data_IF_387165002952
#
_entry.id   IF_387165002952
#
_cell.length_a   1.000
_cell.length_b   1.000
_cell.length_c   1.000
_cell.angle_alpha   90.00
_cell.angle_beta   90.00
_cell.angle_gamma   90.00
#
_symmetry.space_group_name_H-M   'P 1'
#
loop_
_entity.id
_entity.type
_entity.pdbx_description
1 polymer ?
#
# COMPACT_ATOMS: atom_id res chain seq x y z
N UNK A 1 -36.03 39.76 11.46
CA UNK A 1 -35.64 38.68 11.92
C UNK A 1 -35.34 37.40 10.29
N UNK A 2 -34.62 37.87 9.25
CA UNK A 2 -34.39 37.07 8.06
C UNK A 2 -33.11 36.90 7.98
N UNK A 3 -32.26 37.73 8.24
CA UNK A 3 -30.67 38.04 7.85
C UNK A 3 -29.49 36.76 8.53
N UNK A 4 -30.08 36.35 9.35
CA UNK A 4 -29.47 35.30 10.04
C UNK A 4 -29.84 33.90 8.97
N UNK A 5 -30.72 33.44 8.27
CA UNK A 5 -30.47 31.95 7.70
C UNK A 5 -29.85 32.14 6.42
N UNK A 6 -28.87 33.26 6.08
CA UNK A 6 -28.39 33.19 5.00
C UNK A 6 -26.89 32.72 4.94
N UNK A 7 -26.47 32.86 6.11
CA UNK A 7 -25.11 33.21 6.75
C UNK A 7 -24.95 31.43 6.92
N UNK A 8 -26.28 30.81 7.26
CA UNK A 8 -25.86 28.95 7.89
C UNK A 8 -25.74 28.40 6.63
N UNK A 9 -26.66 28.75 5.56
CA UNK A 9 -26.69 28.18 4.05
C UNK A 9 -25.26 28.15 3.69
N UNK A 10 -24.90 29.53 3.59
CA UNK A 10 -23.47 29.33 3.02
C UNK A 10 -22.38 28.33 3.61
N UNK A 11 -22.44 28.52 5.04
CA UNK A 11 -21.55 27.81 5.89
C UNK A 11 -21.78 26.40 5.59
N UNK A 12 -23.14 25.94 5.67
CA UNK A 12 -23.24 24.34 5.03
C UNK A 12 -22.22 24.29 3.61
N UNK A 13 -22.83 24.98 3.05
CA UNK A 13 -21.92 24.95 1.34
C UNK A 13 -20.60 24.78 1.40
N UNK A 14 -20.32 25.39 2.05
CA UNK A 14 -18.27 25.39 2.26
C UNK A 14 -17.53 23.82 2.91
N UNK A 15 -18.52 23.29 3.48
CA UNK A 15 -18.38 22.19 4.54
C UNK A 15 -18.77 20.62 3.33
N UNK A 16 -19.17 20.89 2.33
CA UNK A 16 -19.51 20.31 1.26
C UNK A 16 -18.18 20.27 -0.11
N UNK A 17 -17.49 20.79 0.04
CA UNK A 17 -16.70 21.21 -0.49
C UNK A 17 -15.52 20.82 -0.16
N UNK A 18 -15.36 20.63 1.65
CA UNK A 18 -14.00 20.09 1.86
C UNK A 18 -13.97 18.80 2.29
N UNK A 19 -13.72 17.85 1.65
CA UNK A 19 -12.95 16.74 2.26
C UNK A 19 -12.17 15.58 1.16
N UNK A 20 -12.13 16.04 -0.36
CA UNK A 20 -11.19 15.28 -1.32
C UNK A 20 -10.39 16.54 -1.56
N UNK A 21 -9.55 16.60 -0.60
CA UNK A 21 -8.13 17.19 -0.65
C UNK A 21 -7.09 16.34 -1.65
N UNK A 22 -6.05 16.63 -2.36
CA UNK A 22 -5.28 15.70 -2.62
C UNK A 22 -4.84 14.92 -1.58
N UNK A 23 -5.06 13.58 -1.55
CA UNK A 23 -4.67 12.36 -0.72
C UNK A 23 -3.21 12.60 -0.69
N UNK A 24 -2.63 13.25 0.37
CA UNK A 24 -1.23 13.24 -0.15
C UNK A 24 -0.62 11.93 -0.03
N UNK A 25 0.23 11.96 -0.98
CA UNK A 25 1.28 10.59 -1.04
C UNK A 25 1.85 10.32 0.57
N UNK A 26 1.60 8.84 0.64
CA UNK A 26 1.95 8.71 2.43
C UNK A 26 3.36 7.87 2.09
N UNK A 27 3.91 7.58 2.84
CA UNK A 27 4.83 6.42 3.31
C UNK A 27 4.91 5.47 3.80
N UNK A 28 4.55 4.16 3.42
CA UNK A 28 3.86 2.78 3.93
C UNK A 28 5.22 2.10 4.52
N UNK A 29 5.52 1.91 5.31
CA UNK A 29 7.00 0.96 6.46
C UNK A 29 6.12 -0.60 6.42
N UNK A 30 7.06 -1.45 5.21
CA UNK A 30 6.91 -2.33 5.53
C UNK A 30 8.30 -3.45 6.11
N UNK A 31 7.85 -3.74 7.16
CA UNK A 31 9.14 -4.13 8.13
C UNK A 31 8.80 -5.85 8.46
N UNK A 32 9.81 -6.24 7.08
CA UNK A 32 10.24 -8.26 6.85
C UNK A 32 10.31 -9.03 8.40
N UNK A 33 10.77 -8.02 9.10
CA UNK A 33 11.32 -8.82 10.35
C UNK A 33 9.92 -9.21 11.43
N UNK A 34 8.92 -8.61 10.87
CA UNK A 34 7.55 -8.86 11.95
C UNK A 34 6.74 -9.09 10.86
N UNK A 35 6.91 -10.92 10.57
CA UNK A 35 5.92 -11.78 10.11
C UNK A 35 4.46 -11.76 10.40
N UNK A 36 3.98 -11.49 11.81
CA UNK A 36 2.93 -11.82 12.24
C UNK A 36 2.07 -10.56 11.20
N UNK A 37 2.58 -9.08 11.10
CA UNK A 37 2.36 -8.12 10.49
C UNK A 37 1.84 -8.23 8.92
N UNK A 38 3.37 -9.12 8.29
CA UNK A 38 3.35 -9.32 7.02
C UNK A 38 2.09 -10.16 6.64
N UNK A 39 1.71 -11.15 7.32
CA UNK A 39 0.35 -11.91 7.36
C UNK A 39 -0.83 -11.21 7.21
N UNK A 40 -0.99 -9.73 8.13
CA UNK A 40 -1.86 -8.73 8.18
C UNK A 40 -1.61 -7.23 7.28
N UNK A 41 -0.56 -7.19 6.54
CA UNK A 41 -0.96 -6.19 5.40
C UNK A 41 -1.22 -6.38 4.40
N UNK A 42 -1.78 -7.98 4.09
CA UNK A 42 -2.07 -8.28 2.84
C UNK A 42 -4.23 -7.36 2.77
N UNK A 43 -4.01 -6.80 3.47
CA UNK A 43 -5.61 -6.24 3.52
C UNK A 43 -5.81 -4.65 4.08
N UNK A 44 -4.61 -4.20 3.66
CA UNK A 44 -4.66 -2.50 3.65
C UNK A 44 -5.22 -1.90 2.35
N UNK A 45 -6.06 -0.97 2.19
CA UNK A 45 -6.31 -0.31 0.48
C UNK A 45 -5.65 1.01 0.68
N UNK A 46 -4.47 0.99 0.08
CA UNK A 46 -3.61 2.00 0.20
C UNK A 46 -4.03 2.80 -1.09
N UNK A 47 -3.58 4.01 -1.42
CA UNK A 47 -3.56 5.15 -2.33
C UNK A 47 -2.97 4.73 -3.45
N UNK A 48 -3.41 5.40 -4.72
CA UNK A 48 -2.24 4.58 -5.36
C UNK A 48 -0.74 5.02 -5.83
N UNK A 49 -0.98 6.81 -5.24
CA UNK A 49 0.13 7.47 -4.39
C UNK A 49 1.22 6.90 -3.77
N UNK A 50 0.72 6.20 -2.47
CA UNK A 50 1.34 5.83 -1.39
C UNK A 50 3.23 4.96 -2.41
N UNK A 51 3.53 5.14 -1.10
CA UNK A 51 5.58 4.64 -1.37
C UNK A 51 5.28 3.92 -0.16
N UNK A 52 5.55 2.66 -0.61
CA UNK A 52 5.77 1.57 0.77
C UNK A 52 7.43 1.13 0.59
N UNK A 53 7.74 1.26 1.52
CA UNK A 53 9.19 1.55 2.00
C UNK A 53 9.59 -0.08 2.29
N UNK A 54 10.31 -0.60 2.08
CA UNK A 54 10.71 -2.46 2.01
C UNK A 54 12.10 -2.04 3.69
N UNK A 55 11.78 -2.57 4.55
CA UNK A 55 12.85 -2.69 5.69
C UNK A 55 12.89 -3.91 6.32
N UNK A 56 14.00 -4.25 6.55
CA UNK A 56 14.90 -5.45 7.54
C UNK A 56 14.48 -6.35 6.67
N UNK A 57 14.79 -5.87 5.18
CA UNK A 57 14.62 -7.24 4.23
C UNK A 57 15.11 -8.44 4.27
N UNK A 58 14.62 -9.95 3.62
CA UNK A 58 15.33 -10.78 3.79
C UNK A 58 16.70 -10.64 3.01
N UNK A 59 17.81 -11.69 3.18
CA UNK A 59 19.13 -11.60 2.84
C UNK A 59 19.09 -12.15 0.84
N UNK A 60 18.25 -12.88 0.55
CA UNK A 60 17.71 -13.24 -0.49
C UNK A 60 17.20 -12.02 -1.68
N UNK A 61 16.80 -10.67 -0.70
CA UNK A 61 15.86 -9.94 -1.14
C UNK A 61 14.34 -10.21 -1.69
N UNK A 62 13.69 -9.64 -2.37
CA UNK A 62 12.14 -9.37 -2.50
C UNK A 62 12.18 -9.60 -3.94
N UNK A 63 11.34 -10.98 -4.11
CA UNK A 63 10.47 -10.69 -5.42
C UNK A 63 9.30 -10.61 -5.86
N UNK A 64 9.13 -9.73 -6.56
CA UNK A 64 7.54 -8.98 -7.32
C UNK A 64 7.42 -10.64 -8.28
N UNK A 65 6.10 -10.66 -7.88
CA UNK A 65 5.62 -11.97 -8.24
C UNK A 65 3.95 -11.63 -9.12
N UNK A 66 3.73 -12.81 -10.29
CA UNK A 66 2.60 -12.12 -10.19
C UNK A 66 1.61 -13.58 -9.44
N UNK A 67 -0.29 -13.53 -9.31
CA UNK A 67 -0.75 -14.43 -8.31
C UNK A 67 -0.36 -15.58 -8.24
N UNK A 68 -0.05 -16.54 -9.52
CA UNK A 68 0.58 -17.79 -9.62
C UNK A 68 1.65 -18.07 -8.88
N UNK A 69 2.53 -17.52 -9.09
CA UNK A 69 4.17 -17.78 -8.20
C UNK A 69 4.26 -17.15 -6.93
N UNK A 70 3.36 -16.11 -6.57
CA UNK A 70 2.84 -15.78 -5.40
C UNK A 70 2.01 -16.96 -4.51
N UNK A 71 0.75 -17.82 -5.28
CA UNK A 71 0.77 -18.92 -4.01
C UNK A 71 1.55 -19.92 -4.23
N UNK A 72 1.93 -19.89 -5.31
CA UNK A 72 2.83 -21.54 -5.09
C UNK A 72 4.25 -21.14 -4.72
N UNK A 73 4.74 -19.89 -4.05
CA UNK A 73 5.70 -19.54 -4.06
C UNK A 73 6.89 -19.94 -4.90
N UNK A 74 7.02 -19.54 -5.98
CA UNK A 74 7.59 -19.81 -7.25
C UNK A 74 8.32 -18.58 -7.20
N UNK A 75 9.79 -18.99 -7.06
CA UNK A 75 10.34 -17.47 -7.32
C UNK A 75 11.00 -17.51 -8.45
N UNK A 76 11.29 -16.48 -9.24
CA UNK A 76 11.55 -16.31 -10.78
C UNK A 76 13.01 -16.12 -10.24
N UNK A 77 13.67 -15.87 -11.97
CA UNK A 77 15.26 -15.43 -11.95
C UNK A 77 16.00 -14.38 -11.45
N UNK A 78 15.97 -14.48 -9.82
CA UNK A 78 16.34 -13.08 -9.19
C UNK A 78 15.38 -12.23 -8.80
N UNK A 79 16.01 -11.61 -7.58
CA UNK A 79 14.83 -10.50 -7.00
C UNK A 79 14.74 -9.51 -7.50
N UNK A 80 13.55 -9.22 -7.72
CA UNK A 80 12.77 -7.60 -8.70
C UNK A 80 13.29 -6.35 -8.09
N UNK A 81 13.53 -6.64 -6.40
CA UNK A 81 13.95 -5.39 -5.68
C UNK A 81 15.36 -5.26 -5.22
N UNK A 82 16.33 -4.69 -6.06
CA UNK A 82 17.43 -3.97 -5.25
C UNK A 82 17.03 -2.36 -4.43
N UNK A 83 15.81 -1.76 -5.08
CA UNK A 83 14.96 -0.66 -4.70
C UNK A 83 14.12 -0.75 -3.11
N UNK A 84 14.36 -0.30 -2.33
CA UNK A 84 14.16 -0.01 -0.83
C UNK A 84 12.58 -0.07 -0.71
N UNK A 85 11.90 0.50 -2.15
CA UNK A 85 10.79 1.34 -2.28
C UNK A 85 9.80 0.66 -3.31
N UNK A 86 8.30 0.85 -3.33
CA UNK A 86 7.40 0.52 -4.44
C UNK A 86 6.56 1.87 -4.30
N UNK A 87 6.01 2.53 -5.73
CA UNK A 87 5.58 3.66 -5.48
C UNK A 87 4.45 2.77 -7.11
N UNK A 88 2.94 2.62 -6.95
CA UNK A 88 2.18 2.09 -7.95
C UNK A 88 1.93 3.45 -8.40
N UNK A 89 1.65 2.92 -9.68
CA UNK A 89 1.76 3.96 -10.88
C UNK A 89 -0.13 4.49 -10.76
N UNK A 90 -0.69 3.83 -9.80
CA UNK A 90 -2.04 3.62 -10.36
C UNK A 90 -3.05 2.20 -8.96
N UNK A 91 -4.04 2.33 -9.57
CA UNK A 91 -5.35 1.18 -9.24
C UNK A 91 -4.58 -0.27 -9.47
N UNK A 92 -3.50 -0.53 -8.16
CA UNK A 92 -2.84 -2.04 -8.40
C UNK A 92 -3.02 -3.04 -7.80
N UNK A 93 -2.39 -4.26 -7.47
CA UNK A 93 -2.25 -5.12 -7.11
C UNK A 93 -0.79 -6.11 -7.42
N UNK A 94 -0.75 -5.86 -6.27
CA UNK A 94 1.27 -6.23 -6.20
C UNK A 94 1.24 -7.57 -5.40
N UNK A 95 1.80 -8.72 -5.50
CA UNK A 95 2.51 -9.23 -4.85
C UNK A 95 3.87 -9.52 -4.72
N UNK A 96 4.22 -9.65 -3.61
CA UNK A 96 5.96 -9.52 -2.93
C UNK A 96 6.36 -10.96 -2.17
N UNK A 97 7.02 -11.11 -2.36
CA UNK A 97 7.76 -12.69 -1.26
C UNK A 97 9.26 -12.63 -1.14
N UNK A 98 9.77 -13.17 0.19
CA UNK A 98 11.29 -13.32 0.13
C UNK A 98 11.32 -14.85 0.06
N UNK A 99 12.83 -15.36 0.24
CA UNK A 99 13.24 -16.83 -0.12
C UNK A 99 11.87 -17.33 1.09
N UNK A 100 12.07 -17.27 1.92
CA UNK A 100 10.99 -17.32 3.23
C UNK A 100 9.39 -17.83 2.60
N UNK A 101 8.84 -17.51 1.52
CA UNK A 101 7.69 -17.76 1.15
C UNK A 101 6.62 -18.43 1.64
N UNK A 102 7.07 -20.00 1.59
CA UNK A 102 6.19 -20.35 2.13
C UNK A 102 5.88 -20.64 4.09
N UNK A 103 6.43 -19.98 4.71
CA UNK A 103 6.96 -19.84 6.17
C UNK A 103 5.90 -18.19 6.26
N UNK A 104 5.36 -17.84 4.92
CA UNK A 104 4.76 -16.19 5.32
C UNK A 104 5.34 -15.59 5.08
N UNK A 105 6.69 -15.19 4.65
CA UNK A 105 7.67 -14.22 4.06
C UNK A 105 6.95 -13.40 2.57
N UNK A 106 5.74 -12.80 2.82
CA UNK A 106 5.11 -12.41 1.31
C UNK A 106 4.09 -11.12 2.51
N UNK A 107 3.93 -10.67 1.28
CA UNK A 107 3.09 -9.75 1.24
C UNK A 107 2.15 -8.91 0.12
N UNK A 108 0.68 -9.32 0.29
CA UNK A 108 0.05 -8.09 -1.21
C UNK A 108 -0.24 -6.79 -0.92
N UNK A 109 -0.07 -6.08 -1.65
CA UNK A 109 -0.20 -4.76 -1.63
C UNK A 109 -1.42 -3.90 -2.75
N UNK A 110 -2.35 -3.52 -1.86
CA UNK A 110 -3.81 -3.39 -2.94
C UNK A 110 -3.95 -2.09 -2.91
N UNK A 111 -3.97 -1.50 -3.79
CA UNK A 111 -4.09 0.11 -3.88
C UNK A 111 -5.68 0.44 -5.10
N UNK A 112 -6.22 1.09 -4.24
CA UNK A 112 -7.60 2.30 -4.73
C UNK A 112 -6.99 3.50 -5.71
#
# INVERSE_FOLDING_TARGET
>A
MRRFLVAQLLLCLLVILGLSGPSLADTVNIDWSNRAWLAQVSVTTYQAQDTFEFQNTPSGGIYELDLTSYTTCTLGDGPTYGANSYTPGGAAVAYFAGEACAEGDKVVILTT
#
